data_IF_682748061359
#
_entry.id   IF_682748061359
#
_cell.length_a   1.000
_cell.length_b   1.000
_cell.length_c   1.000
_cell.angle_alpha   90.00
_cell.angle_beta   90.00
_cell.angle_gamma   90.00
#
_symmetry.space_group_name_H-M   'P 1'
#
loop_
_entity.id
_entity.type
_entity.pdbx_description
1 polymer ?
#
# COMPACT_ATOMS: atom_id res chain seq x y z
N UNK A 1 -6.17 -3.72 -2.48
CA UNK A 1 -6.49 -3.98 -0.78
C UNK A 1 -8.25 -4.03 -0.53
N UNK A 2 -8.12 -5.02 -0.05
CA UNK A 2 -9.92 -5.24 0.94
C UNK A 2 -9.84 -5.52 2.15
N UNK A 3 -10.10 -4.88 2.97
CA UNK A 3 -10.27 -4.81 4.49
C UNK A 3 -11.97 -5.39 4.66
N UNK A 4 -12.16 -6.57 5.10
CA UNK A 4 -13.49 -7.03 5.42
C UNK A 4 -14.20 -7.30 4.38
N UNK A 5 -13.92 -7.81 2.93
CA UNK A 5 -14.21 -8.23 2.23
C UNK A 5 -14.69 -6.46 1.16
N UNK A 6 -14.50 -5.40 1.80
CA UNK A 6 -14.69 -3.98 1.02
C UNK A 6 -13.61 -3.32 0.55
N UNK A 7 -13.48 -2.38 -0.35
CA UNK A 7 -12.32 -1.66 -0.66
C UNK A 7 -11.97 -0.52 0.03
N UNK A 8 -10.55 -0.89 0.47
CA UNK A 8 -10.21 -0.56 1.65
C UNK A 8 -10.07 1.69 1.13
N UNK A 9 -10.54 2.08 1.81
CA UNK A 9 -10.94 3.90 1.16
C UNK A 9 -9.33 4.81 2.16
N UNK A 10 -8.83 5.46 1.66
CA UNK A 10 -8.01 6.67 2.06
C UNK A 10 -7.02 5.60 2.62
N UNK A 11 -6.46 4.61 2.26
CA UNK A 11 -5.32 4.18 2.32
C UNK A 11 -3.97 4.20 1.46
N UNK A 12 -3.15 4.88 2.60
CA UNK A 12 -1.77 4.93 1.90
C UNK A 12 -1.34 4.38 1.14
N UNK A 13 -0.75 4.09 -0.46
CA UNK A 13 -0.32 3.29 -1.09
C UNK A 13 1.05 4.18 -1.57
N UNK A 14 2.40 3.39 -0.85
CA UNK A 14 3.55 3.65 -1.52
C UNK A 14 3.80 3.10 -2.90
N UNK A 15 4.41 3.66 -3.41
CA UNK A 15 5.20 3.41 -4.84
C UNK A 15 6.65 3.29 -5.04
N UNK A 16 7.28 2.29 -5.21
CA UNK A 16 9.08 2.31 -5.31
C UNK A 16 9.40 1.40 -6.59
N UNK A 17 10.06 2.02 -7.54
CA UNK A 17 11.14 1.16 -8.54
C UNK A 17 12.47 0.37 -7.80
N UNK A 18 12.75 -0.93 -7.54
CA UNK A 18 13.30 -2.50 -7.22
C UNK A 18 14.84 -2.15 -7.25
N UNK A 19 14.95 -1.75 -8.66
CA UNK A 19 16.60 -1.16 -8.91
C UNK A 19 17.07 0.06 -8.47
N UNK A 20 16.39 0.93 -8.29
CA UNK A 20 17.20 2.55 -7.96
C UNK A 20 17.71 2.33 -6.55
N UNK A 21 18.93 2.65 -6.48
CA UNK A 21 19.45 3.23 -5.44
C UNK A 21 19.00 4.29 -4.42
N UNK A 22 18.10 4.98 -5.49
CA UNK A 22 17.91 6.61 -5.72
C UNK A 22 16.54 6.43 -5.59
N UNK A 23 15.63 5.10 -5.25
CA UNK A 23 14.41 4.93 -6.09
C UNK A 23 13.01 6.41 -6.14
N UNK A 24 12.50 6.53 -7.18
CA UNK A 24 11.57 7.58 -7.45
C UNK A 24 10.85 6.32 -6.84
N UNK A 25 9.95 7.19 -5.73
CA UNK A 25 9.28 6.74 -5.07
C UNK A 25 8.21 7.77 -4.67
N UNK A 26 6.89 7.36 -4.69
CA UNK A 26 5.64 8.26 -4.42
C UNK A 26 4.65 7.28 -3.98
N UNK A 27 3.92 8.49 -2.96
CA UNK A 27 2.88 8.25 -2.03
C UNK A 27 1.39 8.61 -2.50
N UNK A 28 0.35 7.52 -2.59
CA UNK A 28 -1.14 8.46 -3.00
C UNK A 28 -1.65 7.90 -1.93
N UNK A 29 -3.06 8.55 -1.89
CA UNK A 29 -3.84 7.58 -1.38
C UNK A 29 -5.46 7.08 -2.07
N UNK A 30 -5.68 5.86 -1.42
CA UNK A 30 -7.08 5.64 -2.05
C UNK A 30 -8.19 6.54 -1.98
N UNK A 31 -8.75 7.09 -2.91
CA UNK A 31 -10.17 7.36 -2.97
C UNK A 31 -10.82 6.74 -2.60
N UNK A 32 -12.48 7.76 -2.15
CA UNK A 32 -13.76 6.52 -1.49
C UNK A 32 -14.44 5.65 -2.09
N UNK A 33 -13.82 4.94 -3.12
CA UNK A 33 -13.90 3.69 -3.86
C UNK A 33 -12.71 2.85 -3.15
N UNK A 34 -11.90 3.60 -2.78
CA UNK A 34 -10.93 2.50 -2.80
C UNK A 34 -9.70 2.07 -3.56
N UNK A 35 -9.95 3.08 -4.49
CA UNK A 35 -9.13 2.96 -5.86
C UNK A 35 -7.60 4.10 -5.93
N UNK A 36 -6.39 3.81 -6.01
CA UNK A 36 -5.86 4.69 -6.68
C UNK A 36 -5.03 4.79 -7.72
N UNK A 37 -4.46 5.42 -8.45
CA UNK A 37 -3.78 5.65 -9.62
C UNK A 37 -2.40 5.72 -9.42
N UNK A 38 -1.83 5.22 -9.71
CA UNK A 38 -0.06 5.57 -9.92
C UNK A 38 1.03 5.41 -10.96
N UNK A 39 1.62 6.51 -11.54
CA UNK A 39 2.37 7.24 -12.50
C UNK A 39 3.73 6.62 -12.18
N UNK A 40 4.20 5.45 -12.82
CA UNK A 40 5.55 4.71 -12.92
C UNK A 40 5.99 5.91 -13.96
N UNK A 41 7.19 6.76 -13.87
CA UNK A 41 8.47 7.37 -14.38
C UNK A 41 9.84 6.46 -14.98
N UNK A 42 10.15 6.66 -15.77
CA UNK A 42 11.27 6.51 -16.33
C UNK A 42 12.12 5.30 -15.98
N UNK A 43 11.62 4.77 -15.31
CA UNK A 43 12.66 3.45 -15.11
C UNK A 43 11.80 1.86 -15.69
N UNK A 44 12.77 1.27 -16.09
CA UNK A 44 12.20 -0.10 -16.81
C UNK A 44 12.51 -1.08 -15.82
N UNK A 45 11.91 -1.95 -15.98
CA UNK A 45 12.37 -3.27 -14.55
C UNK A 45 11.40 -3.49 -13.36
N UNK A 46 11.56 -3.60 -12.02
CA UNK A 46 10.80 -4.44 -11.24
C UNK A 46 10.35 -3.36 -10.53
N UNK A 47 8.93 -3.29 -9.94
CA UNK A 47 8.04 -1.80 -9.32
C UNK A 47 7.45 -2.82 -8.29
N UNK A 48 7.61 -2.44 -7.32
CA UNK A 48 6.82 -2.22 -5.83
C UNK A 48 5.78 -1.41 -5.26
N UNK A 49 4.11 -2.26 -5.37
CA UNK A 49 3.53 -0.98 -4.88
C UNK A 49 2.71 -1.94 -3.26
N UNK A 50 2.46 -0.98 -2.71
CA UNK A 50 2.25 -1.31 -1.41
C UNK A 50 0.93 -0.65 -0.44
N UNK A 51 0.25 -0.77 -0.19
CA UNK A 51 -0.88 -0.20 0.61
C UNK A 51 -0.54 -0.80 1.88
N UNK A 52 -1.00 0.24 3.28
CA UNK A 52 -0.16 -0.22 4.63
C UNK A 52 -1.69 0.36 5.18
N UNK A 53 -2.30 -0.56 6.00
CA UNK A 53 -3.42 0.25 6.95
C UNK A 53 -3.07 0.00 7.90
N UNK A 54 -3.20 0.78 9.32
CA UNK A 54 -3.02 0.72 10.90
C UNK A 54 -4.52 0.84 11.35
N UNK A 55 -4.81 0.44 12.09
CA UNK A 55 -6.23 0.30 13.32
C UNK A 55 -5.37 0.19 14.80
N UNK A 56 -6.18 0.47 15.66
CA UNK A 56 -6.44 0.13 17.10
C UNK A 56 -6.89 -0.90 16.81
N UNK A 57 -6.51 -1.80 17.75
CA UNK A 57 -6.87 -3.01 18.55
C UNK A 57 -8.20 -2.42 18.40
N UNK A 58 -9.05 -4.16 18.04
CA UNK A 58 -10.21 -4.47 18.57
C UNK A 58 -10.36 -4.72 19.45
N UNK A 59 -11.60 -4.75 20.59
CA UNK A 59 -12.42 -5.43 21.78
C UNK A 59 -11.26 -6.58 22.14
N UNK A 60 -11.39 -7.44 20.77
CA UNK A 60 -10.91 -8.89 21.01
C UNK A 60 -9.03 -9.07 21.86
N UNK A 61 -8.29 -8.46 21.10
CA UNK A 61 -6.68 -7.57 20.80
C UNK A 61 -6.55 -6.64 21.94
N UNK A 62 -7.86 -5.71 22.64
CA UNK A 62 -7.39 -5.10 23.86
C UNK A 62 -6.21 -5.83 24.80
N UNK A 63 -5.51 -5.21 25.16
CA UNK A 63 -4.40 -5.36 25.87
C UNK A 63 -3.08 -6.74 25.60
N UNK A 64 -3.79 -7.17 24.10
CA UNK A 64 -2.66 -7.97 23.34
C UNK A 64 -1.62 -7.80 22.35
N UNK A 65 -2.02 -6.54 21.76
CA UNK A 65 -1.41 -5.69 20.73
C UNK A 65 -1.92 -4.39 20.91
N UNK A 66 -0.49 -3.15 20.46
CA UNK A 66 -0.82 -2.39 20.59
C UNK A 66 -1.44 -1.81 18.83
N UNK A 67 -1.32 -2.20 18.04
CA UNK A 67 -2.10 -1.76 16.64
C UNK A 67 -2.15 -3.24 15.52
N UNK A 68 -3.24 -3.39 14.98
CA UNK A 68 -3.55 -4.29 14.00
C UNK A 68 -3.12 -3.08 12.55
N UNK A 69 -2.08 -4.13 12.21
CA UNK A 69 -1.38 -4.17 10.69
C UNK A 69 -1.56 -4.40 9.28
N UNK A 70 -2.39 -4.04 8.48
CA UNK A 70 -3.18 -4.51 7.32
C UNK A 70 -1.78 -4.37 6.26
N UNK A 71 -1.07 -4.70 5.39
CA UNK A 71 -0.67 -5.06 4.16
C UNK A 71 -1.17 -5.67 3.15
N UNK A 72 -1.13 -5.06 2.57
CA UNK A 72 -1.05 -5.91 0.55
C UNK A 72 0.26 -5.15 -0.67
N UNK A 73 0.85 -6.41 -0.90
CA UNK A 73 1.86 -5.81 -2.02
C UNK A 73 1.93 -6.27 -3.17
N UNK A 74 1.85 -5.96 -4.28
CA UNK A 74 1.97 -6.33 -5.61
C UNK A 74 3.42 -5.90 -5.89
N UNK A 75 4.05 -6.62 -6.80
CA UNK A 75 5.41 -6.67 -7.81
C UNK A 75 5.13 -6.81 -9.05
N UNK A 76 5.66 -5.72 -10.10
CA UNK A 76 5.54 -6.13 -11.09
C UNK A 76 6.57 -5.27 -12.17
N UNK A 77 7.02 -6.03 -13.36
CA UNK A 77 7.91 -5.45 -13.93
C UNK A 77 7.59 -4.34 -15.46
N UNK A 78 8.06 -3.67 -15.16
CA UNK A 78 7.75 -2.89 -16.66
C UNK A 78 8.60 -2.66 -17.33
N UNK A 79 8.13 -3.07 -18.62
CA UNK A 79 8.85 -3.49 -20.07
C UNK A 79 9.90 -2.14 -20.62
#
# INVERSE_FOLDING_TARGET
>A
MLFDGKPAKRVKVHTCSLFSSTGESFDVSTDNNGKAKVRVLHYYGPWMVKAAMKLPPSSEFKDKCQELSYTATITFAVP
#
